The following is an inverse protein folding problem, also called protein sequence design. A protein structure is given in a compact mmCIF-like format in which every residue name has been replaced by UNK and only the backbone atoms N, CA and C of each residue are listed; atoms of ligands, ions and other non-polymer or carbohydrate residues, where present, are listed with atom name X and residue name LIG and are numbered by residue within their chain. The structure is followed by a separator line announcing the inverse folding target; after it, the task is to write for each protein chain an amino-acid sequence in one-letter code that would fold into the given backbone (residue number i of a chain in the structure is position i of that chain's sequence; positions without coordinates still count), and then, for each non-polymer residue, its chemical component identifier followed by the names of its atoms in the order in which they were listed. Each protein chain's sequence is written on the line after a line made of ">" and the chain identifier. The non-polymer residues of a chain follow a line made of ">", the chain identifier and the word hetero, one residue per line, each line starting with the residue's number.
data_IF_687618413972
#
_entry.id   IF_687618413972
#
_cell.length_a   1.000
_cell.length_b   1.000
_cell.length_c   1.000
_cell.angle_alpha   90.00
_cell.angle_beta   90.00
_cell.angle_gamma   90.00
#
_symmetry.space_group_name_H-M   'P 1'
#
loop_
_entity.id
_entity.type
_entity.pdbx_description
1 polymer ?
#
# COMPACT_ATOMS: atom_id res chain seq x y z
N UNK A 1 65.58 19.96 -21.23
CA UNK A 1 66.16 19.60 -19.90
C UNK A 1 65.39 19.88 -18.61
N UNK A 2 65.46 18.98 -17.72
CA UNK A 2 65.33 19.13 -16.31
C UNK A 2 65.79 20.55 -15.46
N UNK A 3 65.43 20.72 -13.88
CA UNK A 3 64.20 20.19 -13.19
C UNK A 3 63.78 21.39 -11.94
N UNK A 4 62.70 21.19 -11.19
CA UNK A 4 62.83 21.40 -9.94
C UNK A 4 61.88 22.38 -9.19
N UNK A 5 61.28 21.94 -8.46
CA UNK A 5 60.42 22.42 -6.68
C UNK A 5 59.68 23.61 -6.42
N UNK A 6 58.41 23.35 -5.70
CA UNK A 6 57.85 24.32 -5.04
C UNK A 6 57.21 23.79 -4.11
N UNK A 7 56.99 23.07 -3.06
CA UNK A 7 56.33 23.26 -2.16
C UNK A 7 55.65 23.57 -1.50
N UNK A 8 54.33 23.97 -1.12
CA UNK A 8 53.63 24.50 -0.40
C UNK A 8 52.65 24.13 0.92
N UNK A 9 52.39 24.26 1.75
CA UNK A 9 52.23 24.17 3.01
C UNK A 9 50.40 24.29 3.26
N UNK A 10 49.46 23.67 3.00
CA UNK A 10 48.39 24.13 2.75
C UNK A 10 47.71 23.97 4.50
N UNK A 11 47.53 24.87 5.35
CA UNK A 11 46.52 24.79 6.60
C UNK A 11 45.55 23.99 6.40
N UNK A 12 45.18 23.16 7.52
CA UNK A 12 43.77 22.24 7.75
C UNK A 12 42.46 23.44 8.02
N UNK A 13 41.85 23.50 6.93
CA UNK A 13 40.53 24.16 6.76
C UNK A 13 39.34 23.65 7.87
N UNK A 14 39.45 23.91 9.20
CA UNK A 14 38.57 23.57 10.15
C UNK A 14 37.07 23.72 9.05
N UNK A 15 36.45 22.46 8.07
CA UNK A 15 35.44 22.17 7.93
C UNK A 15 34.70 22.18 9.33
N UNK A 16 33.92 23.51 9.42
CA UNK A 16 32.59 23.86 10.52
C UNK A 16 31.64 22.86 9.99
N UNK A 17 31.52 22.04 10.81
CA UNK A 17 30.09 21.57 11.21
C UNK A 17 28.61 21.62 10.48
N UNK A 18 28.62 22.09 9.75
CA UNK A 18 27.02 22.76 9.22
C UNK A 18 26.18 21.79 9.46
N UNK A 19 25.66 21.69 11.07
CA UNK A 19 24.48 20.84 11.42
C UNK A 19 23.47 21.19 10.80
N UNK A 20 23.68 20.06 9.41
CA UNK A 20 21.92 19.85 8.81
C UNK A 20 21.06 19.68 9.73
N UNK A 21 19.82 20.68 9.30
CA UNK A 21 18.68 20.94 10.39
C UNK A 21 18.36 19.12 10.06
N UNK A 22 18.05 18.87 11.30
CA UNK A 22 17.18 17.82 11.77
C UNK A 22 16.18 17.99 10.46
N UNK A 23 16.25 16.63 9.35
CA UNK A 23 15.12 16.81 8.60
C UNK A 23 13.81 16.37 9.30
N UNK A 24 12.63 16.81 9.23
CA UNK A 24 11.37 16.44 10.14
C UNK A 24 11.23 15.19 9.09
N UNK A 25 10.93 14.33 10.05
CA UNK A 25 10.88 12.66 10.19
C UNK A 25 9.76 12.54 9.12
N UNK A 26 9.42 11.46 7.84
CA UNK A 26 9.27 11.13 7.09
C UNK A 26 7.67 10.82 7.77
N UNK A 27 6.76 10.80 6.92
CA UNK A 27 5.12 10.16 7.62
C UNK A 27 5.13 9.12 8.08
N UNK A 28 5.68 8.13 7.30
CA UNK A 28 5.87 6.96 7.62
C UNK A 28 6.76 6.92 9.01
N UNK A 29 7.19 7.35 9.28
CA UNK A 29 8.35 7.29 10.33
C UNK A 29 7.86 8.16 11.64
N UNK A 30 6.87 9.37 11.53
CA UNK A 30 6.06 10.11 12.37
C UNK A 30 4.66 9.10 12.80
N UNK A 31 4.27 8.49 12.12
CA UNK A 31 3.25 7.69 12.41
C UNK A 31 3.49 6.24 13.24
N UNK A 32 4.68 5.86 12.90
CA UNK A 32 5.25 4.85 13.26
C UNK A 32 5.58 5.52 14.97
N UNK A 33 6.12 6.26 14.96
CA UNK A 33 6.81 6.99 16.48
C UNK A 33 5.15 6.80 16.95
N UNK A 34 4.31 7.73 16.48
CA UNK A 34 2.65 7.63 17.12
C UNK A 34 2.44 6.60 17.39
N UNK A 35 2.21 5.57 16.69
CA UNK A 35 1.84 4.18 16.99
C UNK A 35 2.19 3.53 18.27
N UNK A 36 4.02 3.62 18.35
CA UNK A 36 4.49 2.95 18.78
C UNK A 36 3.96 3.36 20.49
N UNK A 37 3.64 4.88 20.56
CA UNK A 37 2.98 5.39 21.97
C UNK A 37 1.93 4.34 22.47
N UNK A 38 1.47 3.93 21.42
CA UNK A 38 -0.14 3.68 21.60
C UNK A 38 0.00 1.51 21.84
N UNK A 39 1.07 1.13 21.46
CA UNK A 39 1.25 -0.44 21.03
C UNK A 39 0.59 -1.00 22.30
N UNK A 40 0.88 -0.69 23.46
CA UNK A 40 0.08 -1.43 24.49
C UNK A 40 -1.90 -1.30 24.24
N UNK A 41 -2.03 -0.15 23.60
CA UNK A 41 -3.67 -0.02 23.48
C UNK A 41 -3.97 -0.70 22.26
N UNK A 42 -3.03 -1.17 21.36
CA UNK A 42 -2.76 -1.64 20.37
C UNK A 42 -3.08 -3.30 20.54
N UNK A 43 -2.28 -3.31 21.37
CA UNK A 43 -1.83 -5.34 21.93
C UNK A 43 -3.39 -5.73 22.58
N UNK A 44 -4.33 -4.57 23.39
CA UNK A 44 -5.21 -4.71 24.11
C UNK A 44 -6.18 -4.76 23.00
N UNK A 45 -6.44 -4.34 21.73
CA UNK A 45 -7.60 -4.02 21.54
C UNK A 45 -7.63 -4.93 19.85
N UNK A 46 -6.00 -6.00 19.30
CA UNK A 46 -6.25 -6.58 18.37
C UNK A 46 -5.85 -7.76 19.31
N UNK A 47 -6.65 -8.90 19.05
CA UNK A 47 -6.12 -10.19 19.73
C UNK A 47 -4.64 -10.46 19.97
N UNK A 48 -4.09 -10.65 21.26
CA UNK A 48 -3.00 -10.36 22.19
C UNK A 48 -1.87 -11.14 20.85
N UNK A 49 -0.86 -11.01 20.51
CA UNK A 49 -0.58 -11.57 19.29
C UNK A 49 0.65 -12.37 19.89
N UNK A 50 0.86 -12.75 21.00
CA UNK A 50 1.75 -13.14 22.14
C UNK A 50 1.27 -14.67 22.08
N UNK A 51 -0.65 -14.19 22.53
CA UNK A 51 -1.16 -15.71 22.64
C UNK A 51 -1.51 -16.40 21.38
N UNK A 52 -1.45 -15.87 20.32
CA UNK A 52 -1.84 -16.18 19.18
C UNK A 52 -0.93 -17.43 18.64
N UNK A 53 -1.98 -18.52 18.28
CA UNK A 53 -0.72 -19.67 17.34
C UNK A 53 -0.91 -19.34 16.10
N UNK A 54 0.31 -18.70 15.69
CA UNK A 54 0.57 -18.52 14.11
C UNK A 54 1.13 -19.75 13.63
N UNK A 55 0.35 -20.02 12.58
CA UNK A 55 0.45 -21.14 11.89
C UNK A 55 1.34 -20.62 10.29
N UNK A 56 1.72 -21.69 9.79
CA UNK A 56 2.41 -21.52 8.42
C UNK A 56 1.47 -21.08 7.36
N UNK A 57 1.86 -20.19 6.62
CA UNK A 57 0.56 -19.92 5.64
C UNK A 57 0.17 -21.50 4.62
N UNK A 58 -0.77 -21.53 4.71
CA UNK A 58 -1.65 -22.94 4.07
C UNK A 58 -2.27 -22.73 2.72
N UNK A 59 -2.44 -21.25 2.35
CA UNK A 59 -3.10 -21.45 0.61
C UNK A 59 -2.31 -22.16 -0.42
N UNK A 60 -3.18 -23.36 -0.99
CA UNK A 60 -2.32 -23.75 -1.96
C UNK A 60 -2.67 -23.81 -3.22
N UNK A 61 -3.20 -22.37 -3.58
CA UNK A 61 -2.95 -21.56 -4.74
C UNK A 61 -1.59 -21.98 -5.79
N UNK A 62 -1.78 -22.53 -6.95
CA UNK A 62 -0.76 -22.41 -7.95
C UNK A 62 0.03 -21.31 -8.31
N UNK A 63 0.91 -20.77 -8.49
CA UNK A 63 1.35 -19.75 -8.38
C UNK A 63 1.72 -19.78 -9.75
N UNK A 64 1.31 -18.61 -10.06
CA UNK A 64 0.91 -17.99 -11.57
C UNK A 64 2.39 -18.53 -12.75
N UNK A 65 2.83 -18.68 -13.65
CA UNK A 65 4.18 -18.90 -14.41
C UNK A 65 4.76 -17.64 -14.54
N UNK A 66 4.11 -16.52 -14.61
CA UNK A 66 5.01 -15.35 -14.58
C UNK A 66 5.91 -14.81 -12.93
N UNK A 67 5.41 -15.29 -12.31
CA UNK A 67 5.94 -14.95 -10.84
C UNK A 67 6.96 -15.99 -10.90
N UNK A 68 7.14 -17.15 -11.81
CA UNK A 68 8.33 -18.34 -11.64
C UNK A 68 9.55 -18.15 -12.71
N UNK A 69 9.08 -17.81 -13.62
CA UNK A 69 10.44 -17.30 -14.80
C UNK A 69 10.53 -16.05 -14.86
N UNK A 70 9.89 -14.90 -14.70
CA UNK A 70 9.88 -13.74 -15.89
C UNK A 70 10.31 -12.49 -14.78
N UNK A 71 11.47 -13.40 -13.12
CA UNK A 71 12.22 -12.34 -12.82
C UNK A 71 12.90 -12.01 -13.71
N UNK A 72 14.17 -10.52 -13.51
CA UNK A 72 15.25 -9.83 -14.05
C UNK A 72 16.29 -10.84 -13.50
N UNK A 73 17.21 -11.13 -14.32
CA UNK A 73 18.65 -11.30 -13.93
C UNK A 73 19.34 -10.25 -13.63
N UNK A 74 20.47 -9.74 -13.53
CA UNK A 74 21.50 -8.81 -13.52
C UNK A 74 22.02 -7.86 -12.07
N UNK A 75 22.03 -6.86 -11.74
CA UNK A 75 22.88 -6.21 -10.79
C UNK A 75 21.34 -6.60 -9.88
N UNK A 76 22.11 -6.85 -8.52
CA UNK A 76 21.15 -6.60 -7.35
C UNK A 76 20.28 -7.44 -7.44
N UNK A 77 19.94 -8.40 -8.50
CA UNK A 77 18.83 -9.42 -8.75
C UNK A 77 19.25 -10.26 -7.95
N UNK A 78 19.01 -10.72 -6.38
CA UNK A 78 18.93 -11.87 -5.55
C UNK A 78 18.11 -13.04 -5.76
N UNK A 79 17.10 -12.97 -6.27
CA UNK A 79 15.26 -13.54 -6.21
C UNK A 79 15.74 -14.83 -5.70
N UNK A 80 16.66 -15.49 -6.33
CA UNK A 80 17.00 -17.02 -5.99
C UNK A 80 17.51 -17.25 -4.46
N UNK A 81 17.72 -16.37 -4.48
CA UNK A 81 18.62 -16.66 -2.38
C UNK A 81 17.07 -16.64 -1.66
N UNK A 82 16.20 -16.79 -2.17
CA UNK A 82 15.00 -15.56 -1.26
C UNK A 82 13.64 -16.34 -1.98
N UNK A 83 13.61 -16.75 -2.66
CA UNK A 83 12.54 -16.91 -3.87
C UNK A 83 11.16 -17.70 -2.71
N UNK A 84 11.70 -18.84 -2.27
CA UNK A 84 10.88 -19.75 -1.29
C UNK A 84 10.32 -18.83 0.08
N UNK A 85 10.52 -18.23 0.17
CA UNK A 85 10.55 -16.69 1.31
C UNK A 85 9.16 -16.16 1.06
N UNK A 86 9.36 -15.64 -0.31
CA UNK A 86 8.20 -14.99 -1.20
C UNK A 86 6.95 -15.81 -1.55
N UNK A 87 7.18 -16.56 -1.65
CA UNK A 87 6.07 -18.19 -2.56
C UNK A 87 4.69 -17.60 -1.46
N UNK A 88 4.51 -17.69 -0.33
CA UNK A 88 3.62 -17.42 0.40
C UNK A 88 2.72 -16.33 -0.79
N UNK A 89 3.05 -15.26 -0.62
CA UNK A 89 2.53 -13.88 -1.19
C UNK A 89 2.99 -14.01 -2.81
N UNK A 90 3.48 -15.03 -3.42
CA UNK A 90 3.21 -15.02 -4.99
C UNK A 90 1.99 -16.13 -5.18
N UNK A 91 1.78 -17.31 -4.37
CA UNK A 91 0.67 -18.05 -4.20
C UNK A 91 -0.64 -16.39 -4.00
N UNK A 92 -0.83 -16.18 -3.23
CA UNK A 92 -2.05 -15.39 -2.76
C UNK A 92 -2.19 -13.90 -3.62
N UNK A 93 -0.86 -13.65 -4.60
CA UNK A 93 -1.26 -12.59 -5.57
C UNK A 93 -1.72 -13.40 -6.75
N UNK A 94 -1.23 -14.64 -7.33
CA UNK A 94 -2.10 -15.37 -8.10
C UNK A 94 -3.34 -16.20 -7.93
N UNK A 95 -3.71 -16.13 -6.27
CA UNK A 95 -5.06 -16.52 -6.63
C UNK A 95 -5.95 -15.05 -7.09
N UNK A 96 -5.87 -14.05 -6.34
CA UNK A 96 -6.31 -13.24 -6.68
C UNK A 96 -6.17 -12.29 -8.12
N UNK A 97 -5.29 -13.10 -9.07
CA UNK A 97 -5.45 -12.80 -10.55
C UNK A 97 -5.91 -13.96 -10.98
N UNK A 98 -6.26 -15.08 -10.45
CA UNK A 98 -7.12 -16.12 -11.14
C UNK A 98 -8.42 -16.24 -10.92
N UNK A 99 -9.02 -16.06 -9.71
CA UNK A 99 -10.38 -16.49 -9.32
C UNK A 99 -11.22 -15.25 -9.41
N UNK A 100 -12.65 -16.04 -10.12
CA UNK A 100 -12.98 -15.33 -10.92
C UNK A 100 -13.83 -14.15 -10.25
N UNK A 101 -14.21 -13.61 -9.07
CA UNK A 101 -14.67 -12.92 -8.49
C UNK A 101 -13.88 -11.53 -8.27
N UNK A 102 -12.32 -11.93 -7.87
CA UNK A 102 -11.12 -10.78 -8.27
C UNK A 102 -11.14 -10.55 -9.52
N UNK A 103 -11.46 -11.22 -10.58
CA UNK A 103 -11.31 -11.04 -11.83
C UNK A 103 -12.17 -10.03 -12.73
N UNK A 104 -13.66 -10.05 -12.01
CA UNK A 104 -14.30 -8.75 -12.33
C UNK A 104 -14.04 -7.24 -12.04
N UNK A 105 -13.06 -7.07 -11.39
CA UNK A 105 -12.04 -5.70 -11.65
C UNK A 105 -11.58 -5.68 -12.76
N UNK A 106 -10.87 -6.91 -13.50
CA UNK A 106 -10.25 -6.33 -14.47
C UNK A 106 -11.34 -6.51 -15.80
N UNK A 107 -12.16 -7.39 -15.76
CA UNK A 107 -13.42 -7.31 -16.08
C UNK A 107 -13.69 -5.98 -16.90
N UNK A 108 -14.19 -5.24 -16.05
CA UNK A 108 -14.92 -4.07 -15.65
C UNK A 108 -13.60 -3.02 -16.08
N UNK A 109 -12.41 -3.19 -16.50
CA UNK A 109 -11.50 -2.38 -16.59
C UNK A 109 -11.03 -2.81 -18.48
N UNK A 110 -11.39 -3.92 -18.67
CA UNK A 110 -11.19 -4.61 -20.36
C UNK A 110 -12.02 -3.88 -20.98
N UNK A 111 -13.58 -4.23 -20.31
CA UNK A 111 -14.71 -4.10 -20.56
C UNK A 111 -15.94 -3.18 -20.95
N UNK A 112 -15.87 -2.35 -19.61
CA UNK A 112 -16.61 -1.43 -19.23
C UNK A 112 -16.91 -0.08 -20.17
N UNK A 113 -17.32 0.71 -20.76
CA UNK A 113 -17.32 1.74 -21.22
C UNK A 113 -17.09 2.81 -20.93
N UNK A 114 -16.29 3.34 -21.76
CA UNK A 114 -14.88 4.55 -21.65
C UNK A 114 -15.80 5.55 -21.61
N UNK A 115 -15.95 6.72 -20.52
CA UNK A 115 -17.13 7.99 -20.66
C UNK A 115 -15.64 8.91 -20.43
N UNK A 116 -16.15 10.19 -20.64
CA UNK A 116 -15.20 11.60 -20.03
C UNK A 116 -16.12 12.23 -19.43
N UNK A 117 -15.84 12.94 -19.05
CA UNK A 117 -16.31 14.29 -18.19
C UNK A 117 -14.51 14.99 -17.99
N UNK A 118 -15.26 16.22 -16.78
CA UNK A 118 -14.33 17.52 -16.73
C UNK A 118 -13.25 17.08 -15.95
N UNK A 119 -13.16 15.34 -15.32
CA UNK A 119 -12.08 15.25 -14.61
C UNK A 119 -11.29 14.37 -15.72
N UNK A 120 -11.77 14.40 -16.78
CA UNK A 120 -10.96 13.34 -17.64
C UNK A 120 -11.52 11.65 -18.02
N UNK A 121 -10.76 11.07 -18.52
CA UNK A 121 -11.83 9.50 -18.92
C UNK A 121 -12.58 8.67 -17.42
N UNK A 122 -13.62 8.21 -17.45
CA UNK A 122 -13.91 7.22 -16.62
C UNK A 122 -14.26 5.75 -16.88
N UNK A 123 -14.10 4.79 -16.37
CA UNK A 123 -14.69 3.56 -16.88
C UNK A 123 -16.00 3.26 -15.58
N UNK A 124 -17.45 2.94 -17.33
CA UNK A 124 -18.53 2.30 -16.71
C UNK A 124 -18.99 1.26 -16.96
N UNK A 125 -19.45 0.16 -15.79
CA UNK A 125 -20.16 -1.28 -15.98
C UNK A 125 -20.56 -1.13 -17.39
N UNK A 126 -20.40 -2.71 -18.02
CA UNK A 126 -21.27 -2.89 -19.29
C UNK A 126 -22.08 -4.45 -18.60
N UNK A 127 -23.28 -4.92 -19.27
CA UNK A 127 -23.51 -5.96 -18.79
C UNK A 127 -22.41 -7.58 -18.91
N UNK A 128 -21.62 -7.60 -20.46
CA UNK A 128 -20.69 -7.99 -20.52
C UNK A 128 -19.74 -7.70 -19.76
N UNK A 129 -19.06 -6.75 -19.21
CA UNK A 129 -18.32 -7.13 -17.94
C UNK A 129 -18.41 -7.86 -16.46
N UNK A 130 -19.25 -8.03 -16.55
CA UNK A 130 -20.29 -9.18 -15.75
C UNK A 130 -20.38 -10.58 -15.86
N UNK A 131 -20.26 -10.70 -17.18
CA UNK A 131 -20.31 -12.25 -17.46
C UNK A 131 -19.24 -12.92 -17.74
N UNK A 132 -19.93 -14.70 -17.72
CA UNK A 132 -18.69 -15.31 -17.37
C UNK A 132 -17.00 -15.46 -18.79
N UNK A 133 -18.16 -14.93 -19.79
CA UNK A 133 -17.07 -14.33 -20.61
C UNK A 133 -16.30 -13.78 -20.97
N UNK A 134 -16.76 -12.44 -20.35
CA UNK A 134 -15.45 -11.25 -20.22
C UNK A 134 -14.43 -12.29 -19.07
N UNK A 135 -14.90 -12.70 -17.94
CA UNK A 135 -14.08 -13.55 -17.10
C UNK A 135 -12.75 -14.43 -17.77
N UNK A 136 -13.10 -15.42 -19.10
CA UNK A 136 -12.55 -16.47 -19.43
C UNK A 136 -11.67 -15.30 -20.27
N UNK A 137 -12.13 -14.58 -21.30
CA UNK A 137 -11.00 -13.26 -21.90
C UNK A 137 -10.28 -12.81 -21.07
N UNK A 138 -10.65 -11.86 -20.23
CA UNK A 138 -9.33 -11.71 -18.93
C UNK A 138 -8.51 -12.36 -18.39
N UNK A 139 -8.81 -13.26 -18.35
CA UNK A 139 -8.15 -14.47 -17.40
C UNK A 139 -6.95 -15.33 -19.08
N UNK A 140 -7.44 -15.45 -20.36
CA UNK A 140 -6.56 -15.61 -20.97
C UNK A 140 -5.26 -14.10 -21.63
N UNK A 141 -5.82 -12.95 -21.50
CA UNK A 141 -5.42 -11.55 -21.58
C UNK A 141 -4.17 -11.54 -20.45
N UNK A 142 -4.97 -11.99 -19.00
CA UNK A 142 -3.39 -12.27 -17.85
C UNK A 142 -2.27 -13.11 -18.38
N UNK A 143 -2.92 -14.03 -18.59
CA UNK A 143 -1.67 -15.59 -19.22
C UNK A 143 -1.09 -14.82 -20.25
N UNK A 144 -1.61 -13.96 -21.41
CA UNK A 144 -0.68 -13.53 -22.03
C UNK A 144 0.18 -12.60 -22.00
N UNK A 145 0.00 -11.69 -20.94
CA UNK A 145 0.86 -10.47 -20.03
C UNK A 145 1.58 -11.52 -19.34
N UNK A 146 1.16 -12.45 -18.82
CA UNK A 146 2.43 -12.83 -18.14
C UNK A 146 3.42 -13.83 -18.64
N UNK A 147 3.48 -13.75 -20.25
CA UNK A 147 4.47 -14.37 -20.78
C UNK A 147 5.27 -13.39 -21.08
N UNK A 148 5.02 -12.31 -21.33
CA UNK A 148 6.25 -10.82 -21.88
C UNK A 148 6.38 -10.04 -20.74
N UNK A 149 5.90 -9.95 -19.34
CA UNK A 149 6.04 -9.00 -18.32
C UNK A 149 7.34 -9.50 -17.84
N UNK A 150 8.32 -8.26 -16.83
CA UNK A 150 8.95 -8.95 -16.03
C UNK A 150 8.89 -8.14 -14.22
N UNK A 151 9.59 -8.73 -14.16
CA UNK A 151 9.68 -8.78 -12.79
C UNK A 151 11.18 -8.21 -12.27
N UNK A 152 11.29 -7.27 -11.57
CA UNK A 152 12.82 -6.61 -11.05
C UNK A 152 12.89 -6.17 -9.34
N UNK A 153 13.63 -6.22 -8.77
CA UNK A 153 14.25 -5.49 -7.75
C UNK A 153 14.61 -4.25 -8.03
N UNK A 154 14.19 -3.15 -7.75
CA UNK A 154 14.77 -1.55 -7.83
C UNK A 154 16.27 -1.81 -7.37
N UNK A 155 17.11 -1.21 -8.08
CA UNK A 155 18.63 -0.78 -7.63
C UNK A 155 18.47 0.18 -6.46
N UNK A 156 19.66 0.12 -5.81
CA UNK A 156 19.50 1.05 -4.27
C UNK A 156 20.02 2.29 -4.78
N UNK A 157 20.41 2.64 -5.82
CA UNK A 157 20.87 3.65 -6.33
C UNK A 157 19.40 4.48 -7.24
N UNK A 158 18.33 3.89 -7.39
CA UNK A 158 17.06 4.58 -7.54
C UNK A 158 16.04 5.06 -6.15
N UNK A 159 16.22 6.96 -5.86
CA UNK A 159 15.83 7.59 -4.91
C UNK A 159 14.62 7.43 -4.83
N UNK A 160 13.96 6.35 -5.47
CA UNK A 160 12.45 6.18 -5.27
C UNK A 160 12.04 5.60 -3.67
N UNK A 161 11.13 6.83 -3.47
CA UNK A 161 10.19 6.08 -2.23
C UNK A 161 8.90 4.85 -2.38
N UNK A 162 8.53 4.91 -3.49
CA UNK A 162 7.84 3.83 -3.73
C UNK A 162 7.74 2.64 -3.69
N UNK A 163 6.99 1.59 -3.37
CA UNK A 163 6.84 0.30 -3.16
C UNK A 163 7.26 -0.33 -4.34
N UNK A 164 6.32 -0.05 -5.49
CA UNK A 164 6.36 -0.60 -6.62
C UNK A 164 6.10 0.91 -7.47
N UNK A 165 6.66 0.13 -8.96
CA UNK A 165 6.75 1.01 -10.55
C UNK A 165 6.41 0.50 -11.23
N UNK A 166 5.06 0.29 -12.20
CA UNK A 166 5.45 -0.01 -13.47
C UNK A 166 5.97 0.73 -14.58
N UNK A 167 6.38 0.42 -15.07
CA UNK A 167 6.98 0.95 -16.78
C UNK A 167 6.19 -0.35 -17.83
N UNK A 168 6.00 0.66 -18.69
CA UNK A 168 5.35 0.20 -20.27
C UNK A 168 6.47 -0.31 -21.14
N UNK A 169 7.74 -0.19 -20.17
CA UNK A 169 9.13 -1.04 -21.45
C UNK A 169 10.51 -0.18 -21.15
N UNK A 170 11.59 -0.89 -21.57
CA UNK A 170 12.50 -0.61 -20.93
C UNK A 170 12.90 0.53 -21.63
N UNK A 171 13.00 1.06 -23.07
CA UNK A 171 13.17 1.78 -24.21
C UNK A 171 12.68 3.71 -23.34
N UNK A 172 11.66 3.38 -22.88
CA UNK A 172 11.48 4.47 -22.53
C UNK A 172 11.37 5.47 -21.29
N UNK A 173 12.47 4.47 -20.71
CA UNK A 173 13.03 4.92 -19.08
C UNK A 173 14.94 4.38 -19.16
N UNK A 174 15.43 4.84 -19.92
CA UNK A 174 16.83 4.22 -20.04
C UNK A 174 17.70 4.64 -19.03
N UNK A 175 17.32 5.92 -18.07
CA UNK A 175 17.89 5.84 -16.59
C UNK A 175 17.71 5.21 -15.97
N UNK A 176 16.60 4.33 -15.47
CA UNK A 176 16.50 3.66 -14.78
C UNK A 176 17.26 2.21 -14.90
N UNK A 177 17.02 1.80 -16.44
CA UNK A 177 17.54 0.57 -16.89
C UNK A 177 18.46 0.34 -17.58
N UNK A 178 19.77 1.52 -17.16
CA UNK A 178 20.96 2.10 -17.81
C UNK A 178 22.35 1.13 -17.86
N UNK A 179 21.74 -0.06 -16.49
CA UNK A 179 22.66 -1.03 -15.83
C UNK A 179 22.29 -2.60 -16.03
N UNK A 180 21.09 -2.31 -16.89
CA UNK A 180 20.96 -3.95 -17.35
C UNK A 180 21.07 -4.27 -18.70
N UNK A 181 21.57 -5.54 -19.32
CA UNK A 181 21.38 -5.79 -20.54
C UNK A 181 20.59 -6.65 -20.97
N UNK A 182 20.54 -6.45 -21.90
CA UNK A 182 19.21 -7.75 -22.65
C UNK A 182 19.49 -9.13 -22.11
N UNK A 183 20.57 -10.06 -22.11
CA UNK A 183 20.24 -10.83 -21.43
C UNK A 183 19.86 -11.18 -19.81
N UNK A 184 19.32 -10.20 -19.26
CA UNK A 184 19.17 -9.89 -17.89
C UNK A 184 17.81 -9.79 -17.94
N UNK A 185 16.90 -9.54 -18.54
CA UNK A 185 15.84 -9.94 -19.10
C UNK A 185 15.44 -10.66 -19.50
N UNK A 186 13.93 -11.57 -18.66
CA UNK A 186 13.65 -13.11 -19.32
C UNK A 186 13.01 -12.54 -20.98
N UNK A 187 13.49 -14.17 -21.69
CA UNK A 187 13.26 -13.68 -23.00
C UNK A 187 11.73 -13.48 -23.35
N UNK A 188 11.20 -12.96 -24.33
CA UNK A 188 9.61 -12.61 -24.38
C UNK A 188 9.34 -13.53 -25.43
N UNK A 189 8.18 -14.40 -25.18
CA UNK A 189 7.71 -15.39 -25.91
C UNK A 189 6.67 -14.55 -26.76
N UNK A 190 6.62 -13.12 -26.79
CA UNK A 190 4.79 -12.68 -27.54
C UNK A 190 5.44 -12.07 -28.93
N UNK A 191 4.34 -11.90 -29.33
CA UNK A 191 4.31 -11.42 -30.84
C UNK A 191 5.16 -10.06 -31.39
N UNK A 192 5.76 -9.94 -32.01
CA UNK A 192 6.18 -8.25 -32.11
C UNK A 192 5.12 -7.62 -32.03
N UNK A 193 6.01 -6.38 -31.25
CA UNK A 193 4.96 -5.08 -31.67
C UNK A 193 4.02 -5.21 -29.93
N UNK A 194 4.00 -6.13 -29.06
CA UNK A 194 3.31 -5.90 -27.66
C UNK A 194 4.33 -5.57 -26.71
N UNK A 195 3.72 -4.70 -26.07
CA UNK A 195 3.93 -4.19 -24.57
C UNK A 195 5.15 -5.01 -24.21
N UNK A 196 6.18 -4.34 -23.20
CA UNK A 196 6.90 -5.39 -22.49
C UNK A 196 6.34 -5.04 -21.52
N UNK A 197 5.50 -5.02 -20.45
CA UNK A 197 5.76 -4.24 -19.07
C UNK A 197 6.95 -4.36 -18.36
N UNK A 198 7.60 -3.79 -17.02
CA UNK A 198 8.63 -4.02 -15.97
C UNK A 198 7.29 -3.51 -15.32
N UNK A 199 7.57 -4.64 -14.14
CA UNK A 199 7.09 -4.12 -12.49
C UNK A 199 8.47 -4.24 -11.86
N UNK A 200 8.91 -3.00 -11.19
CA UNK A 200 10.13 -3.02 -10.52
C UNK A 200 9.43 -2.98 -9.24
N UNK A 201 10.76 -3.58 -8.37
CA UNK A 201 9.04 -3.40 -6.77
C UNK A 201 10.65 -3.08 -5.75
N UNK A 202 10.41 -2.08 -4.53
CA UNK A 202 11.45 -0.95 -3.70
C UNK A 202 12.10 -2.45 -3.68
N UNK A 203 13.38 -2.20 -2.97
CA UNK A 203 14.95 -3.20 -2.70
C UNK A 203 14.62 -3.52 -1.41
N UNK A 204 13.71 -2.65 -0.82
CA UNK A 204 13.12 -2.58 0.51
C UNK A 204 13.01 -4.38 1.27
N UNK A 205 11.70 -4.56 -0.01
CA UNK A 205 11.73 -6.13 0.26
C UNK A 205 12.90 -7.18 0.24
N UNK A 206 13.51 -7.16 -0.73
CA UNK A 206 14.61 -7.80 -1.17
C UNK A 206 15.76 -7.81 -0.11
N UNK A 207 15.82 -6.49 0.32
CA UNK A 207 16.52 -6.69 1.55
C UNK A 207 16.17 -7.08 2.98
N UNK A 208 14.67 -7.24 3.17
CA UNK A 208 13.86 -8.12 4.15
C UNK A 208 13.82 -9.43 4.16
N UNK A 209 13.55 -9.85 2.61
CA UNK A 209 13.62 -11.22 2.19
C UNK A 209 14.52 -11.98 2.29
N UNK A 210 15.53 -11.31 1.99
CA UNK A 210 16.91 -12.07 1.77
C UNK A 210 17.61 -11.80 3.27
N UNK A 211 17.35 -10.99 4.26
CA UNK A 211 18.34 -10.53 5.38
C UNK A 211 18.19 -10.76 6.58
N UNK A 212 16.61 -9.84 6.77
CA UNK A 212 15.82 -10.19 8.07
C UNK A 212 14.89 -11.25 8.40
N UNK A 213 14.47 -11.97 7.27
CA UNK A 213 12.92 -12.50 7.15
C UNK A 213 13.44 -13.84 7.95
N UNK A 214 14.46 -14.65 8.16
CA UNK A 214 14.51 -15.98 9.18
C UNK A 214 15.11 -15.47 9.89
N UNK A 215 16.09 -14.69 10.11
CA UNK A 215 17.09 -14.02 11.89
C UNK A 215 16.45 -13.32 12.03
N UNK A 216 15.82 -12.17 11.90
CA UNK A 216 15.47 -11.17 13.29
C UNK A 216 13.69 -11.35 13.43
N UNK A 217 13.43 -11.64 11.95
CA UNK A 217 11.57 -10.98 12.51
C UNK A 217 10.82 -12.00 12.74
N UNK A 218 10.20 -11.17 13.25
CA UNK A 218 8.57 -12.24 14.20
C UNK A 218 7.70 -12.85 13.49
N UNK A 219 7.21 -14.05 13.54
CA UNK A 219 6.40 -15.07 12.39
C UNK A 219 5.15 -13.72 11.59
N UNK A 220 4.54 -12.47 12.71
CA UNK A 220 4.24 -11.65 12.44
C UNK A 220 4.37 -10.72 11.52
N UNK A 221 5.58 -9.80 11.75
CA UNK A 221 6.43 -9.30 10.10
C UNK A 221 6.83 -10.21 9.17
N UNK A 222 6.86 -11.54 9.55
CA UNK A 222 6.94 -12.14 7.96
C UNK A 222 5.54 -11.95 7.28
N UNK A 223 4.46 -12.52 7.99
CA UNK A 223 2.83 -12.28 8.01
C UNK A 223 2.33 -10.72 6.70
N UNK A 224 2.72 -10.10 7.50
CA UNK A 224 2.74 -8.65 7.34
C UNK A 224 3.75 -8.19 5.83
N UNK A 225 4.86 -8.49 6.02
CA UNK A 225 6.23 -8.38 4.80
C UNK A 225 5.12 -8.73 3.18
N UNK A 226 5.03 -10.09 3.80
CA UNK A 226 4.34 -10.94 2.40
C UNK A 226 3.11 -10.66 1.97
N UNK A 227 1.87 -9.77 2.93
CA UNK A 227 0.95 -9.33 2.98
C UNK A 227 1.34 -7.95 1.97
N UNK A 228 1.87 -7.41 2.27
CA UNK A 228 2.59 -6.04 1.53
C UNK A 228 3.10 -6.36 0.32
N UNK A 229 3.79 -7.21 -0.32
CA UNK A 229 4.49 -7.48 -1.06
C UNK A 229 3.55 -8.69 -2.19
N UNK A 230 2.58 -9.07 -1.67
CA UNK A 230 1.70 -9.32 -2.56
C UNK A 230 0.64 -8.37 -3.03
N UNK A 231 0.05 -7.49 -2.33
CA UNK A 231 -0.43 -5.82 -2.57
C UNK A 231 0.07 -5.22 -2.95
N UNK A 232 1.16 -4.60 -3.54
CA UNK A 232 2.64 -4.13 -4.28
C UNK A 232 2.50 -4.83 -5.52
N UNK A 233 2.74 -6.34 -5.60
CA UNK A 233 2.32 -7.01 -7.07
C UNK A 233 1.05 -6.52 -7.53
N UNK A 234 0.11 -6.92 -7.04
CA UNK A 234 -1.30 -6.82 -7.91
C UNK A 234 -1.58 -5.39 -7.82
N UNK A 235 -1.76 -4.33 -7.11
CA UNK A 235 -1.28 -3.24 -8.00
C UNK A 235 -0.36 -2.77 -9.05
N UNK A 236 0.90 -2.98 -8.90
CA UNK A 236 1.75 -2.89 -10.26
C UNK A 236 1.41 -3.66 -11.39
N UNK A 237 0.65 -4.71 -11.27
CA UNK A 237 0.01 -5.51 -12.50
C UNK A 237 -1.23 -4.77 -12.69
N UNK A 238 -1.95 -4.32 -11.93
CA UNK A 238 -3.02 -3.55 -12.45
C UNK A 238 -2.53 -2.74 -13.90
N UNK A 239 -1.41 -1.56 -13.69
CA UNK A 239 -0.76 -0.72 -14.24
C UNK A 239 -0.26 -1.58 -15.38
N UNK A 240 0.83 -2.38 -15.09
CA UNK A 240 1.59 -2.96 -16.38
C UNK A 240 0.09 -3.88 -17.36
N UNK A 241 -1.03 -4.31 -16.54
CA UNK A 241 -2.46 -4.71 -17.41
C UNK A 241 -2.99 -3.49 -18.53
N UNK A 242 -3.18 -2.48 -17.88
CA UNK A 242 -3.15 -1.32 -18.71
C UNK A 242 -1.77 -0.87 -19.46
N UNK A 243 -1.09 -0.93 -19.68
CA UNK A 243 0.13 -0.94 -20.52
C UNK A 243 0.34 -1.29 -21.48
N UNK A 244 0.14 -2.90 -21.22
CA UNK A 244 0.08 -4.12 -22.22
C UNK A 244 -1.59 -4.13 -23.03
N UNK A 245 -2.26 -4.00 -22.18
CA UNK A 245 -3.93 -3.47 -23.94
C UNK A 245 -3.70 -2.03 -24.74
N UNK A 246 -3.31 -1.07 -24.07
CA UNK A 246 -3.18 0.15 -24.91
C UNK A 246 -2.50 -0.08 -26.29
N UNK A 247 -1.45 -0.36 -26.38
CA UNK A 247 -1.01 -0.92 -27.78
C UNK A 247 -1.95 -1.07 -29.41
N UNK A 248 -3.08 -0.99 -28.91
CA UNK A 248 -3.90 -1.35 -30.03
C UNK A 248 -4.70 -0.37 -30.71
N UNK A 249 -3.75 0.93 -30.15
CA UNK A 249 -4.51 2.28 -30.99
C UNK A 249 -3.57 3.38 -30.73
N UNK A 250 -3.48 4.16 -32.29
CA UNK A 250 -2.60 5.42 -31.73
C UNK A 250 -3.13 6.47 -31.33
N UNK A 251 -4.11 6.49 -30.77
CA UNK A 251 -5.05 7.91 -30.51
C UNK A 251 -5.73 7.52 -28.74
N UNK A 252 -5.44 6.64 -28.07
CA UNK A 252 -5.95 6.58 -26.55
C UNK A 252 -4.67 7.39 -25.62
N UNK A 253 -5.35 7.97 -24.71
CA UNK A 253 -4.71 8.73 -23.79
C UNK A 253 -3.84 8.11 -22.98
N UNK A 254 -2.38 9.00 -22.67
CA UNK A 254 -1.48 8.31 -21.92
C UNK A 254 -2.03 8.23 -20.44
N UNK A 255 -2.55 9.15 -19.85
CA UNK A 255 -3.29 8.93 -18.71
C UNK A 255 -4.09 7.55 -18.32
N UNK A 256 -4.10 7.49 -17.20
CA UNK A 256 -4.81 6.24 -16.95
C UNK A 256 -6.53 6.87 -16.53
N UNK A 257 -7.46 6.26 -17.02
CA UNK A 257 -8.63 6.40 -16.58
C UNK A 257 -8.91 6.19 -15.32
N UNK A 258 -9.78 7.31 -14.76
CA UNK A 258 -10.56 6.52 -13.13
C UNK A 258 -11.22 5.24 -13.51
N UNK A 259 -11.49 4.90 -12.37
CA UNK A 259 -11.93 3.32 -12.35
C UNK A 259 -13.88 3.78 -12.07
N UNK A 260 -14.27 4.72 -11.61
CA UNK A 260 -15.54 5.22 -11.92
C UNK A 260 -15.76 6.56 -11.39
N UNK A 261 -16.46 7.14 -11.94
CA UNK A 261 -16.63 8.61 -11.76
C UNK A 261 -16.88 9.18 -10.94
N UNK A 262 -16.83 8.46 -9.51
CA UNK A 262 -16.89 9.03 -8.25
C UNK A 262 -15.42 9.12 -8.02
N UNK A 263 -14.12 8.43 -8.53
CA UNK A 263 -12.94 8.34 -8.20
C UNK A 263 -12.39 9.87 -8.48
N UNK A 264 -11.56 10.38 -7.48
CA UNK A 264 -10.94 11.69 -7.87
C UNK A 264 -9.93 11.56 -9.12
N UNK A 265 -9.29 10.40 -9.14
CA UNK A 265 -7.90 10.25 -9.31
C UNK A 265 -8.09 9.06 -10.66
N UNK A 266 -6.92 9.09 -11.39
CA UNK A 266 -6.26 7.80 -12.33
C UNK A 266 -5.36 7.57 -12.38
N UNK A 267 -5.87 6.81 -10.61
CA UNK A 267 -4.83 5.93 -10.29
C UNK A 267 -5.45 4.41 -10.34
N UNK A 268 -5.12 3.56 -11.56
CA UNK A 268 -5.91 2.17 -11.36
C UNK A 268 -4.90 1.25 -10.56
N UNK A 269 -4.03 1.09 -10.17
CA UNK A 269 -3.68 0.34 -8.66
C UNK A 269 -4.28 0.72 -7.28
N UNK A 270 -3.81 1.84 -7.07
CA UNK A 270 -5.13 2.21 -6.24
C UNK A 270 -6.79 2.06 -6.12
N UNK A 271 -7.04 2.08 -7.25
CA UNK A 271 -8.25 1.59 -7.27
C UNK A 271 -8.22 -0.32 -7.23
N UNK A 272 -7.35 -0.63 -7.55
CA UNK A 272 -7.16 -2.24 -7.69
C UNK A 272 -7.31 -2.77 -5.75
N UNK A 273 -6.63 -2.01 -5.26
CA UNK A 273 -6.38 -2.22 -3.58
C UNK A 273 -7.72 -1.98 -3.00
N UNK A 274 -8.10 -0.63 -3.46
CA UNK A 274 -9.02 0.03 -2.70
C UNK A 274 -10.49 -1.58 -2.94
N UNK A 275 -10.56 -2.06 -4.55
CA UNK A 275 -11.57 -2.88 -4.65
C UNK A 275 -11.38 -3.75 -4.06
N UNK A 276 -10.35 -4.71 -4.00
CA UNK A 276 -10.03 -6.04 -4.41
C UNK A 276 -9.44 -6.46 -2.79
N UNK A 277 -8.81 -5.31 -1.76
CA UNK A 277 -8.21 -5.21 -0.27
C UNK A 277 -9.09 -4.89 0.28
N UNK A 278 -10.34 -3.56 -0.42
CA UNK A 278 -11.37 -2.78 0.36
C UNK A 278 -10.51 -1.53 1.33
N UNK A 279 -9.12 -1.34 0.61
CA UNK A 279 -8.34 0.15 1.37
C UNK A 279 -6.65 -0.17 0.67
N UNK A 280 -6.41 0.83 0.99
CA UNK A 280 -5.40 1.35 0.70
C UNK A 280 -4.20 0.74 1.74
N UNK A 281 -3.40 -0.39 1.86
CA UNK A 281 -2.49 -0.59 2.70
C UNK A 281 -1.43 -0.13 2.59
N UNK A 282 -0.90 0.85 4.31
CA UNK A 282 0.50 1.15 3.72
C UNK A 282 1.08 0.48 5.47
N UNK A 283 2.50 -0.16 5.28
CA UNK A 283 3.34 -0.41 6.35
C UNK A 283 4.17 0.72 7.25
N UNK A 284 3.80 0.15 8.62
CA UNK A 284 4.64 1.45 9.50
C UNK A 284 5.84 1.33 9.14
N UNK A 285 6.92 2.06 8.72
CA UNK A 285 8.56 1.85 8.36
C UNK A 285 9.06 1.80 10.35
N UNK A 286 9.45 1.19 9.96
CA UNK A 286 10.96 1.63 11.17
C UNK A 286 12.03 2.24 10.13
N UNK A 287 12.92 2.27 10.89
CA UNK A 287 14.41 2.68 10.28
C UNK A 287 15.21 1.46 9.81
N UNK A 288 14.81 0.13 10.42
CA UNK A 288 15.05 -0.88 9.70
C UNK A 288 14.60 -1.84 9.22
N UNK A 289 13.74 -1.51 8.51
CA UNK A 289 12.87 -1.88 7.57
C UNK A 289 12.03 -3.28 7.62
N UNK A 290 11.70 -3.07 8.95
CA UNK A 290 10.85 -4.05 9.88
C UNK A 290 9.18 -3.86 9.05
N UNK A 291 8.28 -4.54 9.53
CA UNK A 291 7.37 -4.37 9.58
C UNK A 291 6.17 -4.21 10.70
N UNK A 292 6.32 -3.98 11.64
CA UNK A 292 5.89 -4.27 13.29
C UNK A 292 4.38 -3.74 12.59
N UNK A 293 3.45 -2.61 11.99
CA UNK A 293 2.38 -2.77 11.78
C UNK A 293 2.00 -2.66 10.20
N UNK A 294 1.08 -2.86 9.63
CA UNK A 294 0.27 -2.71 8.40
C UNK A 294 -0.74 -1.83 8.99
N UNK A 295 -1.15 -0.41 8.23
CA UNK A 295 -2.16 -0.07 8.10
C UNK A 295 -3.42 0.48 7.05
N UNK A 296 -4.66 0.28 7.10
CA UNK A 296 -5.43 1.09 6.23
C UNK A 296 -5.42 2.58 6.40
N UNK A 297 -5.21 2.98 4.96
CA UNK A 297 -4.45 4.51 5.13
C UNK A 297 -6.21 5.03 4.10
N UNK A 298 -7.12 5.71 5.21
CA UNK A 298 -8.15 6.82 4.87
C UNK A 298 -7.85 7.93 4.83
N UNK A 299 -7.99 9.09 3.54
CA UNK A 299 -7.54 10.28 3.06
C UNK A 299 -8.55 11.11 2.54
N UNK A 300 -9.16 11.83 3.31
CA UNK A 300 -10.47 12.92 2.71
C UNK A 300 -9.76 14.43 3.17
N UNK A 301 -9.81 15.32 1.79
CA UNK A 301 -10.25 16.72 2.32
C UNK A 301 -11.23 17.11 2.80
N UNK A 302 -12.04 18.42 3.06
CA UNK A 302 -13.21 19.32 3.78
C UNK A 302 -13.27 20.25 3.49
N UNK A 303 -14.30 20.69 2.89
CA UNK A 303 -14.72 22.23 2.66
C UNK A 303 -15.20 23.04 4.27
N UNK A 304 -16.05 22.04 4.74
CA UNK A 304 -17.00 22.45 5.86
C UNK A 304 -16.96 22.11 7.20
N UNK A 305 -17.05 22.55 8.20
CA UNK A 305 -17.53 21.07 9.18
C UNK A 305 -18.58 20.44 9.46
N UNK A 306 -19.48 20.61 8.22
CA UNK A 306 -20.66 19.47 8.25
C UNK A 306 -19.67 18.65 7.54
N UNK A 307 -19.02 18.59 6.62
CA UNK A 307 -18.17 17.35 5.33
C UNK A 307 -17.70 16.90 7.00
N UNK A 308 -16.35 17.30 7.55
CA UNK A 308 -15.83 16.65 8.74
C UNK A 308 -16.24 15.98 9.43
N UNK A 309 -17.84 16.88 9.80
CA UNK A 309 -18.35 15.47 10.74
C UNK A 309 -19.54 14.62 10.35
N UNK A 310 -19.64 14.43 9.05
CA UNK A 310 -20.08 13.10 8.20
C UNK A 310 -18.94 12.46 7.77
N UNK A 311 -17.40 12.56 7.60
CA UNK A 311 -16.40 11.79 7.11
C UNK A 311 -16.20 11.65 8.87
N UNK A 312 -15.97 12.25 9.77
CA UNK A 312 -15.67 11.71 11.60
C UNK A 312 -16.26 10.02 11.49
N UNK A 313 -17.39 10.49 11.35
CA UNK A 313 -18.94 9.86 11.50
C UNK A 313 -18.76 8.56 10.62
N UNK A 314 -18.31 8.87 9.49
CA UNK A 314 -18.25 7.51 8.74
C UNK A 314 -17.27 6.84 8.99
N UNK A 315 -15.52 7.35 9.87
CA UNK A 315 -14.76 6.87 10.13
C UNK A 315 -14.39 5.94 11.44
N UNK A 316 -15.45 6.81 12.01
CA UNK A 316 -16.03 6.36 13.52
C UNK A 316 -16.97 5.05 13.68
N UNK A 317 -17.68 5.35 12.46
CA UNK A 317 -19.31 4.64 12.89
C UNK A 317 -19.48 2.81 13.11
N UNK A 318 -18.07 2.16 12.98
CA UNK A 318 -18.13 0.87 12.87
C UNK A 318 -17.22 0.75 14.65
N UNK A 319 -16.62 1.41 14.78
CA UNK A 319 -15.96 1.81 16.39
C UNK A 319 -16.70 2.18 17.46
N UNK A 320 -17.14 1.27 18.29
CA UNK A 320 -17.75 1.66 19.88
C UNK A 320 -17.12 2.21 20.87
N UNK A 321 -16.19 2.74 20.34
CA UNK A 321 -15.22 3.33 21.29
C UNK A 321 -14.83 4.87 21.64
N UNK A 322 -15.20 5.82 22.62
CA UNK A 322 -15.14 6.95 22.44
C UNK A 322 -13.65 7.33 21.66
N UNK A 323 -13.66 8.48 21.59
CA UNK A 323 -13.06 8.62 21.08
C UNK A 323 -12.22 10.53 21.73
N UNK A 324 -10.30 11.01 21.96
CA UNK A 324 -10.06 11.68 22.70
C UNK A 324 -9.08 12.54 21.88
N UNK A 325 -8.81 13.37 21.88
CA UNK A 325 -7.61 14.52 21.21
C UNK A 325 -6.43 14.40 22.36
N UNK A 326 -6.57 13.86 23.71
CA UNK A 326 -5.24 13.75 24.62
C UNK A 326 -4.54 12.95 24.03
N UNK A 327 -3.34 12.96 24.61
CA UNK A 327 -2.39 11.41 24.18
C UNK A 327 -2.39 10.48 25.45
N UNK A 328 -1.50 9.99 25.61
CA UNK A 328 -1.25 8.81 26.36
C UNK A 328 -1.30 8.75 28.18
N UNK A 329 -0.64 10.19 27.92
CA UNK A 329 -0.23 10.53 29.48
C UNK A 329 -1.24 11.69 29.44
N UNK A 330 -2.55 12.34 29.07
CA UNK A 330 -3.65 12.97 29.04
C UNK A 330 -3.92 14.23 28.73
N UNK A 331 -2.36 14.28 28.18
CA UNK A 331 -2.02 15.67 27.42
C UNK A 331 -2.57 16.40 26.14
N UNK A 332 -2.78 17.68 25.79
CA UNK A 332 -2.85 18.20 24.71
C UNK A 332 -1.70 18.15 24.03
N UNK A 333 -1.22 17.69 23.21
CA UNK A 333 0.12 17.67 22.55
C UNK A 333 0.25 18.52 20.42
N UNK A 334 0.92 19.35 20.99
CA UNK A 334 1.72 19.87 19.71
C UNK A 334 2.07 18.94 18.60
N UNK A 335 1.22 18.51 17.29
CA UNK A 335 1.77 17.58 16.23
C UNK A 335 2.40 18.26 15.06
N UNK A 336 3.27 17.17 14.50
CA UNK A 336 4.06 17.77 13.60
C UNK A 336 2.91 17.97 12.15
N UNK A 337 3.01 19.03 11.53
CA UNK A 337 2.02 19.62 10.26
C UNK A 337 2.59 18.53 8.99
N UNK A 338 2.01 17.77 8.32
CA UNK A 338 1.69 16.96 7.44
C UNK A 338 1.33 17.44 6.35
N UNK A 339 1.96 17.70 5.17
CA UNK A 339 1.61 18.00 3.80
C UNK A 339 0.88 16.80 3.27
N UNK A 340 0.17 16.64 2.49
CA UNK A 340 -0.67 15.77 1.63
C UNK A 340 0.02 14.62 0.66
N UNK A 341 1.24 15.36 0.24
CA UNK A 341 2.11 14.70 -0.36
C UNK A 341 3.50 14.17 0.30
N UNK A 342 2.73 14.00 1.32
CA UNK A 342 3.80 13.37 2.38
C UNK A 342 3.10 11.78 3.05
N UNK A 343 1.77 11.90 2.40
CA UNK A 343 1.19 10.65 2.59
C UNK A 343 0.91 9.68 1.68
N UNK A 344 0.68 8.35 1.60
CA UNK A 344 1.12 7.20 0.73
C UNK A 344 -0.57 7.49 -0.49
N UNK A 345 -0.46 7.75 -1.78
CA UNK A 345 -1.69 8.10 -2.42
C UNK A 345 -2.03 9.32 -1.60
N UNK A 346 -1.53 9.99 -1.03
CA UNK A 346 -2.16 11.81 -0.60
C UNK A 346 -2.03 12.53 -2.04
N UNK A 347 -1.07 12.41 -2.68
CA UNK A 347 -1.20 13.31 -3.92
C UNK A 347 -2.69 12.85 -4.84
N UNK A 348 -3.37 11.85 -4.42
CA UNK A 348 -4.18 11.32 -5.25
C UNK A 348 -5.51 11.40 -4.58
N UNK A 349 -5.43 11.40 -2.80
CA UNK A 349 -6.91 11.68 -2.62
C UNK A 349 -7.43 12.92 -2.08
N UNK A 350 -6.26 13.87 -1.71
CA UNK A 350 -6.14 15.34 -1.09
C UNK A 350 -5.81 15.93 -2.57
N UNK A 351 -6.30 17.31 -2.31
CA UNK A 351 -5.66 18.32 -3.15
C UNK A 351 -4.41 18.69 -2.66
N UNK A 352 -3.51 19.14 -3.56
CA UNK A 352 -2.01 19.37 -3.14
C UNK A 352 -2.07 20.36 -2.34
N UNK A 353 -2.55 21.44 -2.29
CA UNK A 353 -3.13 22.89 -1.63
C UNK A 353 -4.02 22.65 -0.38
N UNK A 354 -4.76 21.37 -0.08
CA UNK A 354 -5.71 21.04 1.12
C UNK A 354 -4.97 21.66 2.46
N UNK A 355 -5.40 22.81 3.17
CA UNK A 355 -5.14 23.03 4.21
C UNK A 355 -5.89 22.45 4.93
N UNK A 356 -7.18 22.07 4.89
CA UNK A 356 -7.99 20.99 5.91
C UNK A 356 -8.41 19.61 5.23
N UNK A 357 -7.73 18.62 6.32
CA UNK A 357 -7.85 17.58 5.56
C UNK A 357 -7.61 16.38 6.74
N UNK A 358 -8.54 14.98 6.45
CA UNK A 358 -8.27 14.02 7.52
C UNK A 358 -7.69 12.69 7.20
N UNK A 359 -6.79 12.41 7.49
CA UNK A 359 -5.89 10.72 7.58
C UNK A 359 -6.15 10.35 8.49
N UNK A 360 -7.31 8.85 8.60
CA UNK A 360 -7.07 7.85 9.56
C UNK A 360 -6.57 6.80 9.26
N UNK A 361 -5.48 6.34 10.24
CA UNK A 361 -4.58 4.81 10.18
C UNK A 361 -5.48 4.28 11.22
N UNK A 362 -5.89 3.22 10.41
CA UNK A 362 -6.68 1.86 10.91
C UNK A 362 -5.54 0.40 11.02
N UNK A 363 -5.19 0.29 11.92
CA UNK A 363 -4.10 -1.04 12.40
C UNK A 363 -4.90 -2.05 12.01
N UNK A 364 -4.33 -2.92 10.77
CA UNK A 364 -4.96 -4.68 10.49
C UNK A 364 -4.46 -5.29 11.28
N UNK A 365 -5.34 -5.91 11.81
CA UNK A 365 -4.78 -6.92 12.98
C UNK A 365 -4.55 -8.34 12.35
N UNK A 366 -3.17 -8.87 12.94
CA UNK A 366 -2.33 -9.93 12.32
C UNK A 366 -3.47 -11.25 12.24
N UNK A 367 -4.10 -11.55 12.43
CA UNK A 367 -5.59 -12.81 12.39
C UNK A 367 -5.74 -12.42 10.86
N UNK A 368 -6.18 -11.38 11.19
CA UNK A 368 -7.00 -10.67 9.24
C UNK A 368 -6.11 -11.06 8.56
N UNK A 369 -4.32 -10.62 8.27
CA UNK A 369 -3.30 -10.91 7.28
C UNK A 369 -3.79 -12.58 7.46
N UNK A 370 -3.55 -13.02 8.29
CA UNK A 370 -3.32 -14.30 8.21
C UNK A 370 -4.04 -15.09 7.23
N UNK A 371 -5.46 -14.79 7.60
CA UNK A 371 -6.65 -15.44 6.97
C UNK A 371 -6.51 -15.05 5.48
N UNK A 372 -5.72 -13.89 4.84
CA UNK A 372 -5.23 -14.41 3.52
C UNK A 372 -4.30 -15.43 3.14
N UNK A 373 -3.68 -16.42 3.67
CA UNK A 373 -3.01 -17.01 3.68
C UNK A 373 -3.32 -18.67 3.95
N UNK A 374 -4.89 -18.84 4.21
CA UNK A 374 -5.31 -19.16 4.67
C UNK A 374 -6.02 -20.45 3.86
N UNK A 375 -6.45 -21.43 3.71
CA UNK A 375 -6.80 -22.24 2.35
C UNK A 375 -8.28 -22.47 2.80
N UNK A 376 -8.53 -22.57 4.00
CA UNK A 376 -9.83 -22.99 4.70
C UNK A 376 -10.74 -21.69 4.13
N UNK A 377 -9.80 -20.44 5.09
CA UNK A 377 -10.76 -19.18 4.74
C UNK A 377 -10.58 -18.79 3.33
N UNK A 378 -9.97 -19.04 2.64
CA UNK A 378 -10.07 -18.65 0.93
C UNK A 378 -11.25 -19.44 0.48
N UNK A 379 -11.09 -20.86 0.90
CA UNK A 379 -12.29 -21.62 0.35
C UNK A 379 -14.22 -20.88 0.90
N UNK A 380 -13.87 -20.87 2.30
CA UNK A 380 -15.04 -20.14 2.78
C UNK A 380 -15.67 -18.54 1.86
N UNK A 381 -14.38 -17.69 1.80
CA UNK A 381 -14.34 -16.60 0.82
C UNK A 381 -14.97 -16.91 -0.54
N UNK A 382 -14.83 -18.47 -1.21
CA UNK A 382 -14.87 -18.18 -2.82
C UNK A 382 -16.29 -18.78 -2.78
N UNK A 383 -17.31 -19.58 -1.77
CA UNK A 383 -18.41 -20.10 -1.47
C UNK A 383 -19.42 -18.26 -1.33
N UNK A 384 -19.06 -17.31 -0.62
CA UNK A 384 -19.18 -16.32 0.25
C UNK A 384 -19.87 -15.40 -1.63
N UNK A 385 -18.60 -15.17 -2.30
CA UNK A 385 -18.75 -14.72 -3.15
C UNK A 385 -19.99 -15.26 -4.55
N UNK A 386 -19.56 -17.16 -4.50
CA UNK A 386 -20.53 -17.14 -5.29
C UNK A 386 -22.02 -17.18 -5.11
N UNK A 387 -22.67 -17.21 -3.87
CA UNK A 387 -23.98 -17.24 -3.18
C UNK A 387 -24.07 -15.47 -3.50
N UNK A 388 -23.11 -14.90 -3.67
CA UNK A 388 -23.27 -13.27 -3.52
C UNK A 388 -23.09 -12.90 -5.41
N UNK A 389 -23.16 -13.54 -5.81
CA UNK A 389 -22.53 -13.30 -7.18
C UNK A 389 -21.98 -11.94 -7.33
N UNK A 390 -20.96 -12.02 -6.63
CA UNK A 390 -20.32 -10.57 -6.50
C UNK A 390 -18.80 -10.89 -5.45
N UNK A 391 -17.83 -10.10 -6.01
CA UNK A 391 -16.67 -9.76 -5.33
C UNK A 391 -17.14 -9.10 -3.80
N UNK A 392 -16.46 -9.71 -2.50
CA UNK A 392 -16.99 -9.07 -1.22
C UNK A 392 -15.98 -8.82 -1.00
N UNK A 393 -15.51 -7.36 -0.24
CA UNK A 393 -14.25 -7.20 0.02
C UNK A 393 -14.58 -7.33 1.46
N UNK A 394 -13.34 -8.09 2.04
CA UNK A 394 -13.36 -8.78 3.60
C UNK A 394 -13.33 -7.50 4.44
N UNK A 395 -14.12 -6.58 4.89
CA UNK A 395 -14.38 -5.70 5.74
C UNK A 395 -13.19 -6.04 7.31
N UNK A 396 -12.76 -4.88 7.55
CA UNK A 396 -11.67 -4.64 8.67
C UNK A 396 -12.64 -4.45 9.84
N UNK A 397 -12.52 -5.20 11.25
CA UNK A 397 -12.97 -5.54 12.08
C UNK A 397 -12.62 -4.01 12.62
N UNK A 398 -13.22 -3.88 14.15
CA UNK A 398 -13.01 -2.43 15.03
C UNK A 398 -12.07 -2.73 15.76
N UNK A 399 -10.70 -2.03 15.11
CA UNK A 399 -9.55 -2.42 15.38
C UNK A 399 -8.87 -0.95 15.74
N UNK A 400 -7.37 -0.62 16.17
CA UNK A 400 -7.11 0.30 16.81
C UNK A 400 -7.02 1.23 15.92
N UNK A 401 -7.19 2.66 15.48
CA UNK A 401 -7.41 3.86 14.81
C UNK A 401 -7.26 5.20 14.98
N UNK A 402 -6.58 5.73 14.73
CA UNK A 402 -5.97 6.97 14.73
C UNK A 402 -6.32 7.74 13.75
N UNK A 403 -6.63 9.35 14.13
CA UNK A 403 -7.61 10.29 13.07
C UNK A 403 -6.39 11.32 13.17
N UNK A 404 -5.16 11.75 12.25
CA UNK A 404 -4.93 12.50 11.81
C UNK A 404 -5.84 14.11 11.45
N UNK A 405 -5.75 14.35 11.71
CA UNK A 405 -6.45 16.21 11.33
C UNK A 405 -5.77 17.45 11.62
N UNK A 406 -5.72 18.05 10.00
CA UNK A 406 -5.17 19.28 9.88
C UNK A 406 -6.11 20.28 9.66
N UNK A 407 -6.45 21.64 9.77
CA UNK A 407 -6.90 22.12 9.45
C UNK A 407 -6.78 23.84 10.27
N UNK A 408 -7.47 24.81 10.26
CA UNK A 408 -6.85 26.14 10.00
C UNK A 408 -6.86 26.54 11.22
N UNK A 409 -7.01 25.68 12.39
CA UNK A 409 -6.65 25.40 14.54
C UNK A 409 -5.74 24.68 14.83
N UNK A 410 -4.81 23.77 13.62
CA UNK A 410 -3.78 23.00 13.93
C UNK A 410 -3.95 22.08 13.71
N UNK A 411 -3.62 20.87 14.13
CA UNK A 411 -3.27 19.79 14.10
C UNK A 411 -4.22 19.29 15.17
N UNK A 412 -4.44 18.09 14.78
CA UNK A 412 -5.73 17.45 16.35
C UNK A 412 -5.31 15.98 15.55
N UNK A 413 -4.49 15.31 16.89
CA UNK A 413 -5.25 13.14 16.57
C UNK A 413 -5.81 13.27 17.47
N UNK A 414 -7.17 12.57 16.64
CA UNK A 414 -7.90 11.90 17.86
C UNK A 414 -7.43 10.23 17.48
N UNK A 415 -7.88 9.46 18.99
CA UNK A 415 -7.24 8.18 19.21
C UNK A 415 -8.53 7.63 19.89
N UNK A 416 -8.59 6.56 20.00
CA UNK A 416 -9.78 5.64 20.96
C UNK A 416 -9.12 5.94 22.40
N UNK A 417 -10.23 5.77 23.42
CA UNK A 417 -9.74 5.64 24.78
C UNK A 417 -9.87 4.39 25.18
N UNK A 418 -9.09 3.61 25.99
CA UNK A 418 -9.14 2.47 26.40
C UNK A 418 -9.29 2.60 28.19
N UNK A 419 -10.99 1.59 28.56
CA UNK A 419 -11.22 1.73 29.67
C UNK A 419 -10.37 1.09 30.91
N UNK A 420 -8.97 0.10 30.12
CA UNK A 420 -8.08 -0.95 31.52
C UNK A 420 -7.02 0.39 31.44
N UNK A 421 -7.04 1.16 30.89
CA UNK A 421 -5.87 2.41 31.12
C UNK A 421 -6.58 3.53 32.17
N UNK A 422 -5.65 3.77 33.31
CA UNK A 422 -6.27 4.37 34.27
C UNK A 422 -6.30 6.30 33.89
N UNK A 423 -5.51 6.30 33.09
CA UNK A 423 -5.78 7.78 32.59
C UNK A 423 -6.96 8.03 31.93
N UNK A 424 -7.10 7.07 30.62
CA UNK A 424 -8.04 6.76 29.91
C UNK A 424 -9.79 7.06 30.20
N UNK A 425 -9.12 5.99 31.58
CA UNK A 425 -10.87 5.73 32.43
C UNK A 425 -11.16 7.00 32.86
N UNK A 426 -10.34 8.13 33.89
CA UNK A 426 -10.30 8.98 34.20
C UNK A 426 -11.12 10.24 33.24
N UNK A 427 -10.45 10.10 32.07
CA UNK A 427 -11.10 11.24 30.56
C UNK A 427 -12.57 10.84 30.71
N UNK A 428 -12.95 9.25 30.27
CA UNK A 428 -14.24 9.03 30.80
C UNK A 428 -15.30 9.28 31.58
N UNK A 429 -14.46 9.13 32.83
CA UNK A 429 -15.23 9.41 34.03
C UNK A 429 -15.78 11.01 34.27
N UNK A 430 -14.53 11.73 33.96
CA UNK A 430 -15.00 13.09 33.42
C UNK A 430 -15.66 13.84 32.61
N UNK A 431 -16.15 12.89 31.16
CA UNK A 431 -17.03 13.21 30.49
C UNK A 431 -18.50 12.64 30.63
N UNK A 432 -18.52 11.54 31.52
CA UNK A 432 -19.80 11.11 31.88
C UNK A 432 -20.77 11.93 33.08
N UNK A 433 -19.76 12.35 34.37
CA UNK A 433 -20.01 13.70 35.32
C UNK A 433 -19.83 15.22 34.44
N UNK A 434 -19.17 15.52 33.58
CA UNK A 434 -20.32 16.76 33.05
C UNK A 434 -21.08 16.83 31.86
N UNK A 435 -21.61 15.32 31.63
CA UNK A 435 -22.77 14.97 30.57
C UNK A 435 -24.23 15.08 31.55
N UNK A 436 -23.62 14.41 33.05
CA UNK A 436 -24.95 14.57 34.16
C UNK A 436 -25.40 15.87 34.86
N UNK A 437 -24.36 16.47 34.92
CA UNK A 437 -24.35 18.10 35.45
C UNK A 437 -24.76 19.42 34.18
N UNK A 438 -24.75 18.66 32.96
CA UNK A 438 -24.87 19.75 31.51
C UNK A 438 -26.37 19.45 31.56
N UNK A 439 -26.80 18.19 31.85
CA UNK A 439 -28.66 17.61 31.36
C UNK A 439 -29.46 18.53 32.51
N UNK A 440 -28.92 19.07 33.59
CA UNK A 440 -29.62 20.23 34.41
C UNK A 440 -29.55 21.38 34.21
#
# INVERSE_FOLDING_TARGET
>A
MCPYNGTSAATPEIVGSTTVPNRAPGVAEYLSNVLDEYKYHIWQRQDDERSMIISSPSLVQETLPMFKDRWCGGPEQHVSEFYHRIEPALRLTSFLLNEDYPLLWFCHFTFGERRRDEQGIYIVSTAYSHSTDAIVRVRANLKELGKVISFLFMPREWNEKAWGMSFSGRKGFPRYFRHFKDHDFPPSRSRKGACHPVVAISSKFQDYFRQDYSRKSTPGERYRALYMFAVTLGHEIAHAYKQWLVRTGPSESKEEPRWCKRDKIHELGFSWETHIMGHVTDPTQSERGSFPYLCSLHLEDYSSLADRAVFVRKLKGHSKAEFTTRDVAGIHRQWTALTPSEFRGGKWFLDPKATAFLASYQVIPLQWVMDWFSEDVMSRRRAEWELARCYKTTPLPDTFMIIYERNAKGIHIQRPLNPHFPIDCDIMQQRRRLQANGGQ
#
